data_IF_822012491846
#
_entry.id   IF_822012491846
#
_cell.length_a   1.000
_cell.length_b   1.000
_cell.length_c   1.000
_cell.angle_alpha   90.00
_cell.angle_beta   90.00
_cell.angle_gamma   90.00
#
_symmetry.space_group_name_H-M   'P 1'
#
loop_
_entity.id
_entity.type
_entity.pdbx_description
1 polymer ?
#
# COMPACT_ATOMS: atom_id res chain seq x y z
N UNK A 1 26.80 -2.24 -6.68
CA UNK A 1 26.00 -2.87 -7.81
C UNK A 1 24.97 -3.74 -6.87
N UNK A 2 25.05 -4.78 -6.09
CA UNK A 2 23.67 -5.37 -5.05
C UNK A 2 22.84 -4.28 -4.19
N UNK A 3 23.28 -3.20 -3.82
CA UNK A 3 23.00 -2.63 -2.50
C UNK A 3 21.49 -1.78 -3.97
N UNK A 4 21.61 -1.07 -4.85
CA UNK A 4 21.50 -0.60 -5.65
C UNK A 4 20.60 -1.18 -6.46
N UNK A 5 21.01 -2.74 -6.81
CA UNK A 5 19.33 -3.30 -7.18
C UNK A 5 18.35 -4.01 -5.62
N UNK A 6 19.08 -4.17 -4.38
CA UNK A 6 18.06 -4.22 -3.43
C UNK A 6 17.23 -3.12 -3.59
N UNK A 7 17.22 -1.87 -3.31
CA UNK A 7 16.88 -0.73 -3.53
C UNK A 7 15.81 -0.49 -4.82
N UNK A 8 16.02 -0.93 -5.36
CA UNK A 8 14.77 -0.79 -6.82
C UNK A 8 14.08 -2.35 -6.84
N UNK A 9 14.41 -3.03 -6.29
CA UNK A 9 13.38 -4.14 -5.82
C UNK A 9 12.51 -3.85 -5.00
N UNK A 10 13.36 -3.50 -3.62
CA UNK A 10 12.66 -2.66 -2.46
C UNK A 10 11.34 -1.71 -3.34
N UNK A 11 11.70 -1.16 -3.95
CA UNK A 11 10.65 0.02 -4.58
C UNK A 11 9.82 -0.51 -5.70
N UNK A 12 10.17 -1.00 -6.62
CA UNK A 12 9.58 -1.91 -7.13
C UNK A 12 8.33 -3.16 -6.82
N UNK A 13 8.43 -3.58 -5.89
CA UNK A 13 7.74 -4.19 -5.16
C UNK A 13 6.44 -3.55 -4.92
N UNK A 14 6.71 -2.43 -3.76
CA UNK A 14 6.03 -1.60 -3.30
C UNK A 14 5.10 -1.11 -4.21
N UNK A 15 5.65 -0.56 -5.53
CA UNK A 15 5.04 0.00 -6.58
C UNK A 15 4.00 -1.03 -7.24
N UNK A 16 4.42 -2.16 -7.38
CA UNK A 16 3.51 -3.41 -7.60
C UNK A 16 2.25 -3.49 -6.60
N UNK A 17 2.42 -4.05 -5.28
CA UNK A 17 1.46 -3.65 -4.36
C UNK A 17 0.49 -2.58 -4.33
N UNK A 18 1.33 -1.24 -4.33
CA UNK A 18 0.26 0.43 -4.61
C UNK A 18 -0.80 -0.04 -5.95
N UNK A 19 -0.44 -0.44 -7.09
CA UNK A 19 -1.21 -0.85 -8.31
C UNK A 19 -2.05 -1.94 -7.88
N UNK A 20 -2.08 -2.98 -7.67
CA UNK A 20 -2.35 -4.09 -7.26
C UNK A 20 -3.77 -3.54 -6.06
N UNK A 21 -3.44 -2.86 -5.12
CA UNK A 21 -4.25 -2.53 -4.19
C UNK A 21 -5.13 -1.55 -4.52
N UNK A 22 -5.31 -0.61 -5.68
CA UNK A 22 -5.99 0.47 -6.12
C UNK A 22 -6.70 -0.42 -7.36
N UNK A 23 -6.39 -1.86 -8.05
CA UNK A 23 -6.95 -2.34 -8.52
C UNK A 23 -8.61 -3.63 -7.71
N UNK A 24 -7.99 -3.67 -6.86
CA UNK A 24 -8.88 -4.47 -5.69
C UNK A 24 -10.14 -3.22 -5.33
N UNK A 25 -9.83 -2.22 -4.97
CA UNK A 25 -10.18 -1.04 -4.66
C UNK A 25 -11.63 -0.71 -5.66
N UNK A 26 -11.43 -0.86 -7.00
CA UNK A 26 -12.06 -0.50 -7.93
C UNK A 26 -12.78 -1.93 -8.40
N UNK A 27 -12.71 -2.85 -7.94
CA UNK A 27 -13.34 -3.98 -8.14
C UNK A 27 -14.93 -3.84 -7.55
N UNK A 28 -16.08 -4.46 -7.74
CA UNK A 28 -17.29 -4.42 -7.54
C UNK A 28 -18.18 -5.62 -7.28
N UNK A 29 -17.87 -6.48 -5.56
CA UNK A 29 -17.56 -5.20 -4.78
C UNK A 29 -16.29 -5.34 -4.44
N UNK A 30 -15.75 -4.17 -3.48
CA UNK A 30 -14.43 -3.80 -3.55
C UNK A 30 -13.73 -4.95 -2.44
N UNK A 31 -12.82 -5.51 -2.90
CA UNK A 31 -12.06 -6.25 -2.11
C UNK A 31 -11.14 -5.25 -0.56
N UNK A 32 -11.39 -4.48 -0.02
CA UNK A 32 -11.17 -4.03 0.62
C UNK A 32 -10.17 -5.14 2.25
N UNK A 33 -10.33 -5.96 2.23
CA UNK A 33 -9.26 -7.02 3.21
C UNK A 33 -8.37 -6.75 2.25
N UNK A 34 -8.05 -7.76 1.17
CA UNK A 34 -7.31 -7.93 -0.06
C UNK A 34 -6.03 -6.31 0.21
N UNK A 35 -6.60 -5.27 -0.24
CA UNK A 35 -6.11 -3.87 -0.84
C UNK A 35 -5.40 -3.80 0.53
N UNK A 36 -5.87 -3.65 2.07
CA UNK A 36 -5.45 -3.24 3.60
C UNK A 36 -4.32 -4.13 3.77
N UNK A 37 -4.15 -4.92 3.47
CA UNK A 37 -3.23 -5.97 3.47
C UNK A 37 -1.73 -5.71 2.62
N UNK A 38 -2.22 -5.44 1.63
CA UNK A 38 -0.97 -5.04 0.41
C UNK A 38 -0.99 -3.07 0.51
N UNK A 39 -1.54 -2.42 0.88
CA UNK A 39 -1.41 -0.86 1.28
C UNK A 39 -0.08 -1.32 2.28
N UNK A 40 -0.40 -1.93 3.46
CA UNK A 40 0.29 -2.04 4.67
C UNK A 40 1.65 -2.59 4.16
N UNK A 41 2.02 -3.36 3.36
CA UNK A 41 3.14 -4.13 2.80
C UNK A 41 3.77 -2.62 1.70
N UNK A 42 2.88 -2.21 1.25
CA UNK A 42 3.27 -0.86 0.63
C UNK A 42 4.36 0.11 1.34
N UNK A 43 3.39 0.31 2.50
CA UNK A 43 4.14 1.60 3.28
C UNK A 43 5.14 1.03 4.34
N UNK A 44 5.55 0.09 4.51
CA UNK A 44 6.64 -0.58 5.03
C UNK A 44 8.18 -1.13 4.02
N UNK A 45 7.84 -0.92 2.48
CA UNK A 45 8.39 -0.93 1.54
C UNK A 45 9.19 0.12 1.03
N UNK A 46 7.77 1.21 0.86
CA UNK A 46 8.18 2.76 0.56
C UNK A 46 9.31 3.81 1.87
N UNK A 47 9.30 3.36 3.41
CA UNK A 47 9.87 3.65 4.48
C UNK A 47 11.01 2.60 4.16
N UNK A 48 11.13 1.52 4.07
CA UNK A 48 12.92 0.88 3.66
C UNK A 48 13.52 1.16 2.32
N UNK A 49 12.79 1.23 1.18
CA UNK A 49 13.32 2.11 -0.13
C UNK A 49 13.81 3.57 0.52
N UNK A 50 13.12 4.37 1.43
CA UNK A 50 13.57 6.18 1.66
C UNK A 50 14.56 6.14 2.85
N UNK A 51 14.86 4.67 3.51
CA UNK A 51 16.05 4.34 4.55
C UNK A 51 17.44 3.89 3.56
N UNK A 52 17.03 3.22 2.33
CA UNK A 52 18.35 2.83 1.92
C UNK A 52 18.83 3.60 0.75
N UNK A 53 17.87 4.63 0.01
CA UNK A 53 18.50 5.40 -0.68
C UNK A 53 18.60 6.90 -0.04
N UNK A 54 18.61 7.00 1.35
CA UNK A 54 18.12 8.44 1.71
C UNK A 54 17.46 9.46 1.64
N UNK A 55 16.46 8.92 0.77
CA UNK A 55 15.24 10.00 0.21
C UNK A 55 13.92 10.14 1.17
N UNK A 56 13.42 11.42 0.60
CA UNK A 56 11.94 11.61 1.78
C UNK A 56 11.16 10.61 0.74
N UNK A 57 9.73 9.74 1.51
CA UNK A 57 9.10 9.17 0.72
C UNK A 57 7.75 9.65 1.56
N UNK A 58 7.63 11.12 1.31
CA UNK A 58 6.51 11.48 1.89
C UNK A 58 5.26 11.89 1.55
N UNK A 59 5.35 11.74 0.19
CA UNK A 59 4.44 11.99 -0.93
C UNK A 59 3.49 10.71 -1.14
N UNK A 60 4.60 9.60 -1.14
CA UNK A 60 3.85 8.04 -1.36
C UNK A 60 3.32 7.53 -0.12
N UNK A 61 4.14 7.80 0.91
CA UNK A 61 3.51 7.59 1.99
C UNK A 61 2.15 8.29 2.89
N UNK A 62 1.99 9.50 2.14
CA UNK A 62 0.93 10.18 2.23
C UNK A 62 -0.28 9.64 1.30
N UNK A 63 0.01 9.30 0.41
CA UNK A 63 -1.10 8.64 -0.49
C UNK A 63 -1.28 7.17 0.13
N UNK A 64 -0.74 6.72 0.03
CA UNK A 64 -0.85 5.37 0.84
C UNK A 64 -1.34 4.94 2.20
N UNK A 65 -1.22 6.31 3.38
CA UNK A 65 -2.19 6.75 4.26
C UNK A 65 -3.39 6.74 3.99
N UNK A 66 -4.09 7.96 3.07
CA UNK A 66 -5.04 8.24 2.76
C UNK A 66 -5.78 6.75 2.04
N UNK A 67 -5.07 6.37 1.42
CA UNK A 67 -5.84 4.61 0.57
C UNK A 67 -6.03 4.03 1.88
N UNK A 68 -5.10 3.34 2.91
CA UNK A 68 -5.15 3.03 4.14
C UNK A 68 -6.64 3.36 5.06
N UNK A 69 -6.46 4.83 5.37
CA UNK A 69 -7.99 5.25 5.53
C UNK A 69 -9.28 4.90 4.94
N UNK A 70 -9.25 4.94 3.73
CA UNK A 70 -10.61 4.39 2.82
C UNK A 70 -10.90 3.02 3.14
N UNK A 71 -10.15 2.29 3.41
CA UNK A 71 -9.99 1.00 3.16
C UNK A 71 -10.60 0.42 4.76
N UNK A 72 -9.76 1.53 5.90
CA UNK A 72 -10.53 0.82 7.07
C UNK A 72 -11.78 1.23 7.10
N UNK A 73 -12.28 2.57 6.49
CA UNK A 73 -13.80 2.48 6.74
C UNK A 73 -14.55 1.73 6.00
N UNK A 74 -14.30 1.30 4.66
CA UNK A 74 -15.18 0.09 4.10
C UNK A 74 -14.91 -1.12 4.60
N UNK A 75 -14.16 -1.28 5.58
CA UNK A 75 -14.12 -2.63 6.41
C UNK A 75 -15.09 -2.58 7.50
N UNK A 76 -14.77 -1.46 7.90
CA UNK A 76 -15.87 -0.90 9.62
C UNK A 76 -17.76 -1.30 8.98
N UNK A 77 -17.71 -0.47 7.56
CA UNK A 77 -18.88 -0.86 6.72
C UNK A 77 -19.47 -1.57 6.41
N UNK A 78 -19.06 -2.26 6.26
CA UNK A 78 -19.50 -4.21 5.93
C UNK A 78 -19.57 -5.01 7.14
N UNK A 79 -18.75 -4.50 8.49
CA UNK A 79 -19.02 -5.71 9.43
C UNK A 79 -20.45 -4.74 10.33
N UNK A 80 -21.14 -3.73 9.92
CA UNK A 80 -21.98 -3.33 10.57
C UNK A 80 -23.05 -4.17 9.98
N UNK A 81 -23.15 -4.43 8.45
CA UNK A 81 -24.22 -4.84 7.27
C UNK A 81 -24.56 -6.14 8.11
N UNK A 82 -23.85 -7.01 8.53
CA UNK A 82 -23.68 -8.46 8.53
C UNK A 82 -24.14 -8.74 9.94
N UNK A 83 -24.79 -7.89 10.87
CA UNK A 83 -25.36 -7.78 12.19
C UNK A 83 -26.82 -8.05 12.54
#
# INVERSE_FOLDING_TARGET
LLAQLLSRMTRDIGDYFLTESKRLLDENPPNNSAAYHRLSWTHKLYERYGKMERVSMRRELHEVNQLLEEVEEGLKSSSDEDD
#
